data_IF_233205380123
#
_entry.id   IF_233205380123
#
_cell.length_a   1.000
_cell.length_b   1.000
_cell.length_c   1.000
_cell.angle_alpha   90.00
_cell.angle_beta   90.00
_cell.angle_gamma   90.00
#
_symmetry.space_group_name_H-M   'P 1'
#
loop_
_entity.id
_entity.type
_entity.pdbx_description
1 polymer ?
#
# COMPACT_ATOMS: atom_id res chain seq x y z
N UNK A 1 -18.47 -8.44 -14.75
CA UNK A 1 -17.55 -8.88 -14.04
C UNK A 1 -17.96 -8.55 -12.44
N UNK A 2 -17.93 -9.37 -11.20
CA UNK A 2 -18.40 -8.79 -10.20
C UNK A 2 -17.50 -7.01 -9.80
N UNK A 3 -18.03 -6.17 -8.92
CA UNK A 3 -17.72 -4.89 -8.94
C UNK A 3 -16.02 -5.02 -7.79
N UNK A 4 -15.60 -5.77 -7.21
CA UNK A 4 -14.49 -6.00 -6.73
C UNK A 4 -13.48 -6.95 -6.76
N UNK A 5 -13.97 -7.65 -8.30
CA UNK A 5 -12.81 -8.45 -9.19
C UNK A 5 -11.16 -7.53 -9.33
N UNK A 6 -10.54 -8.16 -9.35
CA UNK A 6 -9.08 -7.97 -9.69
C UNK A 6 -8.93 -7.03 -11.33
N UNK A 7 -10.06 -8.02 -12.18
CA UNK A 7 -10.52 -7.91 -13.50
C UNK A 7 -11.05 -6.23 -13.33
N UNK A 8 -12.57 -6.29 -12.84
CA UNK A 8 -12.99 -4.93 -13.20
C UNK A 8 -12.70 -3.96 -12.41
N UNK A 9 -11.23 -3.72 -11.54
CA UNK A 9 -11.05 -2.46 -11.53
C UNK A 9 -9.66 -2.54 -12.05
N UNK A 10 -9.27 -3.48 -12.44
CA UNK A 10 -7.94 -2.92 -14.07
C UNK A 10 -8.84 -2.22 -15.42
N UNK A 11 -9.91 -2.97 -15.36
CA UNK A 11 -10.54 -2.55 -16.58
C UNK A 11 -11.12 -0.89 -16.61
N UNK A 12 -10.69 -0.52 -15.21
CA UNK A 12 -11.70 0.62 -14.41
C UNK A 12 -10.53 1.85 -14.78
N UNK A 13 -8.84 1.33 -14.71
CA UNK A 13 -7.64 1.75 -14.40
C UNK A 13 -7.59 2.36 -15.66
N UNK A 14 -6.88 0.83 -16.45
CA UNK A 14 -6.91 0.73 -17.71
C UNK A 14 -7.70 1.98 -18.35
N UNK A 15 -8.85 2.16 -18.44
CA UNK A 15 -9.81 3.23 -19.00
C UNK A 15 -9.67 3.31 -20.53
N UNK A 16 -9.97 1.98 -21.21
CA UNK A 16 -9.34 1.95 -22.62
C UNK A 16 -9.97 2.70 -23.58
N UNK A 17 -11.47 2.97 -22.85
CA UNK A 17 -12.13 4.22 -24.29
C UNK A 17 -11.68 5.72 -24.09
N UNK A 18 -10.55 5.86 -23.39
CA UNK A 18 -9.91 7.40 -23.24
C UNK A 18 -8.25 7.14 -23.72
N UNK A 19 -8.09 5.88 -22.89
CA UNK A 19 -6.27 5.67 -23.33
C UNK A 19 -6.14 4.67 -24.64
N UNK A 20 -6.77 4.11 -24.90
CA UNK A 20 -7.05 2.64 -25.83
C UNK A 20 -6.21 1.63 -25.63
N UNK A 21 -5.62 1.35 -24.47
CA UNK A 21 -4.65 0.67 -23.41
C UNK A 21 -5.85 -0.59 -23.22
N UNK A 22 -6.13 -1.97 -24.02
CA UNK A 22 -6.45 -2.85 -23.44
C UNK A 22 -6.15 -3.21 -21.79
N UNK A 23 -6.91 -4.06 -21.13
CA UNK A 23 -7.12 -3.92 -19.73
C UNK A 23 -5.84 -5.32 -19.56
N UNK A 24 -6.19 -6.28 -20.30
CA UNK A 24 -5.34 -7.07 -20.32
C UNK A 24 -3.98 -7.07 -20.46
N UNK A 25 -3.62 -6.01 -21.85
CA UNK A 25 -2.15 -5.16 -22.54
C UNK A 25 -1.84 -4.94 -20.96
N UNK A 26 -2.36 -3.93 -20.47
CA UNK A 26 -2.18 -3.41 -19.13
C UNK A 26 -1.76 -4.19 -18.17
N UNK A 27 -2.29 -5.23 -17.84
CA UNK A 27 -1.75 -6.50 -16.79
C UNK A 27 -0.46 -7.00 -17.46
N UNK A 28 -0.50 -7.39 -18.54
CA UNK A 28 0.41 -8.14 -19.72
C UNK A 28 1.49 -7.13 -19.40
N UNK A 29 1.88 -5.69 -19.58
CA UNK A 29 3.19 -5.24 -19.66
C UNK A 29 3.70 -4.79 -17.87
N UNK A 30 2.84 -4.71 -17.00
CA UNK A 30 3.25 -4.91 -15.12
C UNK A 30 3.49 -6.20 -15.41
N UNK A 31 3.51 -7.45 -15.52
CA UNK A 31 3.92 -8.80 -15.14
C UNK A 31 5.05 -8.76 -16.19
N UNK A 32 5.43 -8.26 -17.11
CA UNK A 32 6.75 -8.41 -17.89
C UNK A 32 7.83 -7.77 -17.37
N UNK A 33 7.02 -6.77 -16.62
CA UNK A 33 8.43 -5.94 -15.93
C UNK A 33 9.19 -6.48 -15.05
N UNK A 34 9.01 -7.50 -14.63
CA UNK A 34 9.13 -8.35 -13.52
C UNK A 34 10.23 -9.29 -14.07
N UNK A 35 10.41 -9.32 -14.84
CA UNK A 35 11.28 -10.17 -15.97
C UNK A 35 12.98 -9.83 -16.02
N UNK A 36 12.83 -8.45 -15.69
CA UNK A 36 13.98 -7.72 -16.17
C UNK A 36 14.77 -7.10 -15.00
N UNK A 37 16.16 -7.05 -14.78
CA UNK A 37 16.21 -5.56 -13.71
C UNK A 37 16.20 -4.36 -13.98
N UNK A 38 15.01 -3.91 -13.10
CA UNK A 38 15.03 -2.70 -12.91
C UNK A 38 15.90 -1.67 -12.40
N UNK A 39 15.88 -0.40 -13.09
CA UNK A 39 16.52 0.90 -12.29
C UNK A 39 16.26 1.62 -11.37
N UNK A 40 15.57 1.68 -10.34
CA UNK A 40 14.52 2.42 -9.85
C UNK A 40 15.24 3.25 -8.92
N UNK A 41 15.55 5.02 -9.02
CA UNK A 41 16.11 5.68 -8.05
C UNK A 41 17.63 5.68 -8.12
N UNK A 42 18.61 5.34 -9.47
CA UNK A 42 19.59 4.27 -9.56
C UNK A 42 19.73 3.19 -8.66
N UNK A 43 19.20 2.71 -8.45
CA UNK A 43 19.23 1.34 -7.58
C UNK A 43 18.86 0.51 -8.50
N UNK A 44 19.73 -1.00 -8.57
CA UNK A 44 19.13 -2.34 -9.32
C UNK A 44 18.11 -2.91 -8.67
N UNK A 45 17.03 -2.81 -8.94
CA UNK A 45 15.86 -4.11 -8.49
C UNK A 45 15.72 -5.65 -9.38
N UNK A 46 16.06 -6.26 -8.73
CA UNK A 46 16.43 -7.39 -9.30
C UNK A 46 14.95 -7.90 -10.18
N UNK A 47 15.41 -8.73 -11.44
CA UNK A 47 14.40 -9.93 -11.66
C UNK A 47 13.55 -10.96 -10.96
N UNK A 48 12.40 -11.08 -10.99
CA UNK A 48 11.94 -12.29 -10.17
C UNK A 48 10.99 -12.91 -11.73
N UNK A 49 11.86 -13.99 -12.17
CA UNK A 49 11.19 -14.89 -12.77
C UNK A 49 9.83 -15.94 -12.54
N UNK A 50 9.67 -15.91 -10.90
CA UNK A 50 8.63 -17.13 -10.42
C UNK A 50 7.55 -15.95 -10.59
N UNK A 51 6.94 -14.71 -10.50
CA UNK A 51 6.07 -14.06 -11.02
C UNK A 51 5.52 -14.16 -12.30
N UNK A 52 6.23 -14.33 -13.35
CA UNK A 52 5.90 -14.17 -14.28
C UNK A 52 5.74 -16.27 -14.82
N UNK A 53 6.50 -17.08 -14.11
CA UNK A 53 6.06 -18.29 -13.97
C UNK A 53 4.51 -18.70 -13.23
N UNK A 54 4.33 -18.09 -12.38
CA UNK A 54 3.20 -17.86 -11.89
C UNK A 54 2.16 -17.56 -12.84
N UNK A 55 2.07 -16.24 -13.21
CA UNK A 55 0.91 -15.76 -14.14
C UNK A 55 0.78 -16.06 -15.57
N UNK A 56 1.77 -16.92 -16.18
CA UNK A 56 2.21 -17.32 -17.77
C UNK A 56 0.83 -18.88 -17.11
N UNK A 57 0.64 -19.13 -16.37
CA UNK A 57 -0.93 -20.20 -16.20
C UNK A 57 -2.42 -19.64 -15.58
N UNK A 58 -2.16 -18.34 -16.18
CA UNK A 58 -3.77 -17.54 -16.31
C UNK A 58 -3.90 -17.66 -17.51
N UNK A 59 -5.28 -18.66 -17.16
CA UNK A 59 -6.72 -18.84 -18.35
C UNK A 59 -6.45 -17.53 -19.85
N UNK A 60 -6.58 -17.89 -20.90
CA UNK A 60 -6.13 -16.70 -21.66
C UNK A 60 -7.65 -16.69 -22.49
N UNK A 61 -7.88 -16.22 -23.33
CA UNK A 61 -9.48 -15.91 -24.48
C UNK A 61 -8.72 -16.80 -25.51
N UNK A 62 -9.58 -16.71 -26.62
CA UNK A 62 -9.27 -17.14 -28.14
C UNK A 62 -8.53 -16.60 -28.58
N UNK A 63 -8.20 -14.74 -28.34
CA UNK A 63 -7.16 -14.10 -29.28
C UNK A 63 -6.15 -13.99 -28.30
N UNK A 64 -5.78 -14.90 -27.66
CA UNK A 64 -4.33 -15.16 -26.67
C UNK A 64 -4.53 -14.04 -25.58
N UNK A 65 -5.27 -13.14 -25.22
CA UNK A 65 -5.57 -11.99 -23.98
C UNK A 65 -5.55 -12.66 -22.71
N UNK A 66 -4.86 -12.15 -21.77
CA UNK A 66 -5.45 -12.55 -20.60
C UNK A 66 -6.93 -12.57 -19.99
N UNK A 67 -7.80 -14.10 -19.60
CA UNK A 67 -8.92 -13.75 -19.52
C UNK A 67 -9.29 -12.92 -18.04
N UNK A 68 -9.48 -11.86 -18.09
CA UNK A 68 -9.35 -11.44 -16.76
C UNK A 68 -11.29 -11.55 -15.86
N UNK A 69 -11.70 -11.74 -16.12
CA UNK A 69 -13.26 -12.54 -15.42
C UNK A 69 -12.27 -14.03 -14.34
N UNK A 70 -11.29 -14.76 -14.96
CA UNK A 70 -10.86 -15.39 -14.45
C UNK A 70 -9.38 -15.76 -13.79
N UNK A 71 -9.29 -14.01 -13.57
CA UNK A 71 -8.01 -13.54 -12.18
C UNK A 71 -7.49 -14.19 -10.89
N UNK A 72 -6.55 -14.09 -11.00
CA UNK A 72 -6.01 -15.92 -9.83
C UNK A 72 -5.52 -14.78 -8.92
N UNK A 73 -6.61 -14.12 -8.45
CA UNK A 73 -6.29 -12.95 -7.21
C UNK A 73 -7.73 -12.89 -6.27
N UNK A 74 -7.60 -13.39 -5.18
CA UNK A 74 -8.79 -12.86 -4.56
C UNK A 74 -8.72 -12.07 -3.15
N UNK A 75 -9.80 -11.02 -3.28
CA UNK A 75 -10.37 -9.86 -1.95
C UNK A 75 -9.90 -10.55 -0.80
N UNK A 76 -9.20 -9.86 -0.02
CA UNK A 76 -8.74 -10.01 1.12
C UNK A 76 -9.62 -9.03 1.74
N UNK A 77 -9.15 -7.47 1.49
CA UNK A 77 -10.02 -6.57 2.14
C UNK A 77 -10.31 -5.19 1.16
N UNK A 78 -11.43 -4.52 1.49
CA UNK A 78 -11.46 -3.04 1.37
C UNK A 78 -11.42 -2.54 2.66
N UNK A 79 -10.52 -1.64 2.26
CA UNK A 79 -9.79 -0.53 3.70
C UNK A 79 -10.09 0.98 3.02
N UNK A 80 -11.13 1.42 4.02
CA UNK A 80 -10.76 2.86 4.01
C UNK A 80 -9.79 3.72 4.92
N UNK A 81 -8.75 4.32 4.26
CA UNK A 81 -7.98 4.98 5.05
C UNK A 81 -8.26 6.72 5.25
N UNK A 82 -9.06 6.80 5.45
CA UNK A 82 -9.74 8.21 6.00
C UNK A 82 -8.56 8.62 6.99
N UNK A 83 -7.93 7.98 8.14
CA UNK A 83 -6.57 8.20 9.07
C UNK A 83 -5.17 9.03 8.19
N UNK A 84 -5.33 8.55 7.15
CA UNK A 84 -4.33 9.63 6.13
C UNK A 84 -4.75 10.52 5.59
N UNK A 85 -5.82 11.21 5.73
CA UNK A 85 -6.55 12.66 5.83
C UNK A 85 -5.37 13.61 6.00
N UNK A 86 -5.39 14.71 5.51
CA UNK A 86 -4.93 16.23 5.47
C UNK A 86 -6.18 16.93 6.06
N UNK A 87 -5.78 18.09 7.06
CA UNK A 87 -6.69 18.94 7.66
C UNK A 87 -7.22 19.75 6.51
N UNK A 88 -8.23 19.46 6.11
CA UNK A 88 -8.92 20.08 4.64
C UNK A 88 -9.76 21.39 4.86
N UNK A 89 -9.55 21.96 6.14
CA UNK A 89 -10.35 22.98 6.37
C UNK A 89 -10.15 24.79 5.87
N UNK A 90 -8.94 24.85 5.13
CA UNK A 90 -8.62 25.59 4.04
C UNK A 90 -8.14 25.56 2.80
N UNK A 91 -8.61 24.22 2.28
CA UNK A 91 -8.38 24.04 0.88
C UNK A 91 -8.37 22.59 0.33
N UNK A 92 -7.83 22.17 -0.62
CA UNK A 92 -7.34 20.55 -1.25
C UNK A 92 -6.24 20.16 -0.68
N UNK A 93 -6.58 19.13 -0.51
CA UNK A 93 -5.43 18.21 0.11
C UNK A 93 -5.68 16.71 0.10
N UNK A 94 -5.20 15.27 0.13
CA UNK A 94 -5.61 14.52 0.24
C UNK A 94 -6.34 13.85 1.18
N UNK A 95 -7.71 13.84 1.04
CA UNK A 95 -8.93 13.29 2.35
C UNK A 95 -9.25 12.66 1.79
N UNK A 96 -8.53 10.85 1.86
CA UNK A 96 -8.14 9.45 2.06
C UNK A 96 -7.77 8.51 1.12
N UNK A 97 -7.61 7.35 1.66
CA UNK A 97 -7.63 6.60 0.33
C UNK A 97 -8.16 5.23 0.53
N UNK A 98 -8.48 4.95 -0.59
CA UNK A 98 -9.17 3.39 -0.44
C UNK A 98 -8.35 2.31 -1.37
N UNK A 99 -7.91 1.22 -0.40
CA UNK A 99 -7.59 0.11 -0.99
C UNK A 99 -8.09 -1.24 -1.33
N UNK A 100 -8.00 -1.51 -2.25
CA UNK A 100 -8.25 -3.02 -1.95
C UNK A 100 -7.17 -4.18 -2.24
N UNK A 101 -7.13 -5.33 -0.88
CA UNK A 101 -5.90 -6.00 -0.89
C UNK A 101 -6.36 -7.12 -1.75
N UNK A 102 -5.31 -8.01 -2.52
CA UNK A 102 -5.64 -8.97 -3.22
C UNK A 102 -4.70 -10.09 -2.60
N UNK A 103 -4.99 -11.11 -2.31
CA UNK A 103 -4.28 -12.24 -2.62
C UNK A 103 -3.81 -12.92 -3.43
N UNK A 104 -2.58 -13.21 -4.09
CA UNK A 104 -2.63 -13.81 -5.20
C UNK A 104 -2.91 -15.75 -5.11
N UNK A 105 -3.17 -16.08 -5.93
CA UNK A 105 -3.46 -17.27 -6.04
C UNK A 105 -2.61 -18.43 -6.73
N UNK A 106 -1.99 -19.32 -7.06
CA UNK A 106 -1.63 -20.46 -7.63
C UNK A 106 -2.96 -20.83 -8.56
N UNK A 107 -2.55 -20.09 -10.26
CA UNK A 107 -3.78 -20.33 -11.11
C UNK A 107 -4.28 -22.03 -11.65
N UNK A 108 -3.15 -23.02 -11.41
CA UNK A 108 -3.50 -24.31 -11.59
C UNK A 108 -4.11 -24.68 -10.46
N UNK A 109 -3.80 -24.92 -9.27
CA UNK A 109 -4.18 -25.40 -7.94
C UNK A 109 -5.70 -24.31 -7.21
N UNK A 110 -5.97 -23.15 -7.64
CA UNK A 110 -6.01 -22.21 -6.90
C UNK A 110 -5.98 -21.70 -5.44
N UNK A 111 -5.16 -22.82 -4.66
CA UNK A 111 -4.17 -22.60 -3.59
C UNK A 111 -3.65 -20.93 -3.23
N UNK A 112 -3.33 -20.15 -2.39
CA UNK A 112 -2.76 -18.97 -1.94
C UNK A 112 -1.70 -19.38 -1.85
N UNK A 113 -1.07 -18.14 -2.68
CA UNK A 113 0.46 -17.91 -2.39
C UNK A 113 1.22 -17.07 -1.67
N UNK A 114 1.88 -16.65 -1.31
CA UNK A 114 2.70 -16.13 0.24
C UNK A 114 3.01 -14.52 -0.91
N UNK A 115 1.81 -14.18 -1.43
CA UNK A 115 1.99 -12.83 -2.63
C UNK A 115 1.06 -12.19 -2.39
N UNK A 116 0.27 -10.75 -1.77
CA UNK A 116 -0.40 -9.71 -1.93
C UNK A 116 0.03 -8.70 -3.22
N UNK A 117 -1.26 -7.99 -3.64
CA UNK A 117 -1.15 -7.11 -4.40
C UNK A 117 -2.38 -6.32 -4.02
N UNK A 118 -1.82 -4.71 -3.60
CA UNK A 118 -2.82 -3.89 -3.10
C UNK A 118 -3.16 -2.47 -4.16
N UNK A 119 -4.33 -2.79 -4.17
CA UNK A 119 -4.56 -1.34 -5.05
C UNK A 119 -5.16 -0.26 -4.67
N UNK A 120 -4.19 0.98 -3.89
CA UNK A 120 -4.38 1.99 -3.41
C UNK A 120 -5.08 3.42 -4.26
N UNK A 121 -6.07 3.86 -4.36
CA UNK A 121 -6.59 4.70 -4.69
C UNK A 121 -6.60 5.97 -3.72
N UNK A 122 -6.41 7.73 -4.40
CA UNK A 122 -6.84 8.40 -3.80
C UNK A 122 -7.90 8.57 -3.72
N UNK A 123 -8.56 9.24 -2.42
CA UNK A 123 -9.78 9.67 -2.31
C UNK A 123 -10.26 11.04 -2.74
N UNK A 124 -10.56 11.90 -3.41
CA UNK A 124 -10.62 13.39 -3.35
C UNK A 124 -11.48 13.64 -2.86
N UNK A 125 -11.91 14.81 -2.06
CA UNK A 125 -12.99 15.38 -1.42
C UNK A 125 -12.42 16.80 -0.89
N UNK A 126 -13.36 17.76 -1.32
CA UNK A 126 -12.80 19.31 -1.30
C UNK A 126 -13.72 19.84 0.23
N UNK A 127 -12.84 19.79 1.01
CA UNK A 127 -13.47 20.19 2.26
C UNK A 127 -13.47 19.37 3.24
N UNK A 128 -14.26 19.91 4.48
CA UNK A 128 -14.27 19.06 5.57
C UNK A 128 -15.81 18.28 5.03
N UNK A 129 -16.42 19.22 4.82
CA UNK A 129 -17.98 18.35 5.19
C UNK A 129 -18.50 17.28 3.62
N UNK A 130 -17.73 17.75 2.77
CA UNK A 130 -17.58 16.09 1.92
C UNK A 130 -16.52 15.34 2.36
N UNK A 131 -15.83 15.13 3.32
CA UNK A 131 -14.54 14.42 4.24
C UNK A 131 -15.88 13.91 4.99
N UNK A 132 -15.58 14.75 5.73
CA UNK A 132 -17.15 14.17 6.99
C UNK A 132 -18.31 13.32 6.11
N UNK A 133 -19.06 13.18 4.81
CA UNK A 133 -19.86 12.75 4.17
C UNK A 133 -19.19 10.87 3.71
N UNK A 134 -17.87 11.39 3.43
CA UNK A 134 -17.17 10.34 3.46
C UNK A 134 -16.96 9.25 4.44
N UNK A 135 -16.72 9.51 5.52
CA UNK A 135 -16.83 9.26 6.75
C UNK A 135 -18.14 8.34 7.46
N UNK A 136 -18.82 9.61 7.03
CA UNK A 136 -20.28 8.69 7.34
C UNK A 136 -20.41 7.87 6.71
N UNK A 137 -20.66 7.37 4.82
CA UNK A 137 -21.24 6.40 4.60
C UNK A 137 -20.62 5.14 5.23
N UNK A 138 -18.84 5.19 5.71
CA UNK A 138 -18.38 4.12 6.06
C UNK A 138 -18.77 3.68 7.80
N UNK A 139 -19.33 4.79 8.14
CA UNK A 139 -19.87 3.98 9.81
C UNK A 139 -21.25 3.16 9.62
N UNK A 140 -22.30 3.59 8.72
CA UNK A 140 -23.45 3.66 8.47
C UNK A 140 -23.54 2.19 8.00
N UNK A 141 -22.09 1.60 6.87
CA UNK A 141 -22.34 0.50 6.37
C UNK A 141 -23.01 -0.65 7.33
N UNK A 142 -22.01 -0.85 8.79
CA UNK A 142 -22.29 -2.23 9.47
C UNK A 142 -23.99 -2.12 10.31
N UNK A 143 -24.79 -1.15 9.88
CA UNK A 143 -25.98 -1.02 10.64
C UNK A 143 -27.05 -1.83 9.81
N UNK A 144 -26.24 -2.03 8.36
CA UNK A 144 -27.22 -2.39 7.12
C UNK A 144 -27.55 -3.92 7.06
N UNK A 145 -28.17 -4.63 6.63
CA UNK A 145 -28.16 -6.48 6.31
C UNK A 145 -27.85 -6.31 4.85
N UNK A 146 -27.34 -7.44 5.08
CA UNK A 146 -26.16 -7.78 3.74
C UNK A 146 -26.00 -7.11 2.41
N UNK A 147 -27.46 -7.34 2.19
CA UNK A 147 -27.90 -6.72 0.95
C UNK A 147 -27.54 -5.46 0.52
N UNK A 148 -28.33 -4.38 1.49
CA UNK A 148 -28.16 -3.31 1.05
C UNK A 148 -26.43 -2.38 2.09
N UNK A 149 -25.75 -3.09 2.85
CA UNK A 149 -24.40 -3.13 2.75
C UNK A 149 -23.65 -3.52 1.75
N UNK A 150 -23.69 -4.26 0.88
CA UNK A 150 -23.29 -4.57 -0.39
C UNK A 150 -23.19 -3.52 -1.48
N UNK A 151 -24.76 -3.10 -1.51
CA UNK A 151 -25.28 -2.37 -2.25
C UNK A 151 -24.44 -0.82 -1.88
N UNK A 152 -24.57 -0.56 -0.54
CA UNK A 152 -23.70 0.77 -0.09
C UNK A 152 -22.06 0.49 -0.28
N UNK A 153 -21.53 0.09 0.03
CA UNK A 153 -19.95 -0.42 -0.59
C UNK A 153 -19.83 -0.55 -1.80
N UNK A 154 -20.45 -0.74 -2.75
CA UNK A 154 -20.78 -0.77 -4.05
C UNK A 154 -20.51 1.18 -4.66
N UNK A 155 -21.25 1.82 -4.09
CA UNK A 155 -21.66 2.91 -4.22
C UNK A 155 -20.66 3.80 -3.48
N UNK A 156 -20.13 3.66 -2.52
CA UNK A 156 -18.84 4.31 -1.89
C UNK A 156 -17.64 3.81 -2.83
N UNK A 157 -17.15 2.35 -3.23
CA UNK A 157 -16.41 2.40 -3.75
C UNK A 157 -15.74 2.99 -5.22
N UNK A 158 -16.90 2.80 -6.04
CA UNK A 158 -17.44 3.17 -7.34
C UNK A 158 -17.94 4.44 -7.55
N UNK A 159 -17.66 5.47 -6.60
CA UNK A 159 -17.34 6.66 -6.49
C UNK A 159 -16.00 6.78 -6.80
N UNK A 160 -14.99 5.99 -6.45
CA UNK A 160 -13.24 6.63 -6.29
C UNK A 160 -12.76 5.54 -7.35
N UNK A 161 -13.01 3.96 -7.71
CA UNK A 161 -12.41 3.30 -8.70
C UNK A 161 -12.66 3.22 -10.30
N UNK A 162 -14.12 4.62 -10.60
CA UNK A 162 -14.47 4.49 -11.92
C UNK A 162 -13.73 5.06 -13.07
N UNK A 163 -13.67 4.14 -13.70
CA UNK A 163 -12.75 5.08 -15.28
C UNK A 163 -12.97 6.71 -15.64
N UNK A 164 -12.27 7.41 -15.03
CA UNK A 164 -12.12 8.87 -15.16
C UNK A 164 -13.03 9.86 -13.89
N UNK A 165 -12.91 8.67 -12.20
CA UNK A 165 -12.89 9.55 -11.60
C UNK A 165 -12.31 10.42 -10.68
N UNK A 166 -11.22 10.48 -12.01
CA UNK A 166 -10.30 11.49 -11.60
C UNK A 166 -9.39 12.20 -12.95
N UNK A 167 -10.17 12.70 -14.14
CA UNK A 167 -9.34 12.96 -15.03
C UNK A 167 -8.21 13.63 -15.10
N UNK A 168 -7.62 14.29 -13.83
CA UNK A 168 -6.45 15.22 -14.36
C UNK A 168 -5.13 14.27 -13.72
N UNK A 169 -5.67 13.06 -13.48
CA UNK A 169 -4.51 12.19 -13.33
C UNK A 169 -4.47 11.05 -14.50
N UNK A 170 -3.20 10.00 -14.80
CA UNK A 170 -3.23 9.62 -15.96
C UNK A 170 -4.51 8.47 -15.59
N UNK A 171 -4.59 8.26 -16.86
CA UNK A 171 -5.99 7.20 -17.35
C UNK A 171 -7.48 8.06 -17.06
N UNK A 172 -7.29 9.08 -16.40
CA UNK A 172 -8.44 9.67 -15.69
C UNK A 172 -8.93 8.76 -14.33
N UNK A 173 -7.57 8.15 -13.92
CA UNK A 173 -7.83 6.79 -13.01
C UNK A 173 -7.60 7.59 -11.38
N UNK A 174 -8.28 7.11 -10.13
CA UNK A 174 -7.94 7.84 -8.86
C UNK A 174 -7.12 6.88 -8.11
N UNK A 175 -6.32 6.05 -8.73
CA UNK A 175 -5.08 5.31 -8.83
C UNK A 175 -4.13 5.81 -8.04
N UNK A 176 -3.35 5.88 -7.12
CA UNK A 176 -2.39 5.99 -6.20
C UNK A 176 -1.25 5.35 -6.85
N UNK A 177 -1.21 4.18 -6.51
CA UNK A 177 -0.26 2.90 -6.39
C UNK A 177 -0.88 1.87 -6.37
N UNK A 178 0.09 0.97 -6.95
CA UNK A 178 0.14 -0.42 -6.83
C UNK A 178 0.76 -0.90 -5.85
N UNK A 179 0.98 -1.55 -4.79
CA UNK A 179 1.76 -2.37 -4.20
C UNK A 179 2.35 -3.89 -4.15
N UNK A 180 3.11 -4.62 -3.87
CA UNK A 180 3.19 -5.85 -4.29
C UNK A 180 3.99 -6.40 -2.61
N UNK A 181 3.81 -7.27 -2.39
CA UNK A 181 4.67 -7.99 -0.70
C UNK A 181 4.58 -9.33 -1.34
N UNK A 182 5.81 -10.15 -1.46
CA UNK A 182 5.76 -11.62 -1.76
C UNK A 182 6.85 -11.98 -0.94
N UNK A 183 7.29 -13.38 -0.81
CA UNK A 183 8.36 -13.83 -0.50
C UNK A 183 8.12 -15.08 -1.34
N UNK A 184 7.38 -15.78 -1.83
CA UNK A 184 7.09 -17.42 -2.77
C UNK A 184 7.58 -17.48 -3.84
N UNK A 185 7.52 -16.00 -4.72
CA UNK A 185 7.66 -16.30 -6.47
C UNK A 185 9.35 -15.61 -6.40
N UNK A 186 10.52 -15.54 -5.68
CA UNK A 186 11.96 -15.28 -5.97
C UNK A 186 12.37 -16.75 -5.16
N UNK A 187 12.91 -17.44 -6.43
CA UNK A 187 13.68 -18.58 -6.18
C UNK A 187 14.74 -18.15 -6.79
N UNK A 188 15.90 -19.03 -6.07
CA UNK A 188 16.06 -20.28 -4.61
C UNK A 188 15.82 -19.65 -3.31
N UNK A 189 15.86 -17.85 -3.26
CA UNK A 189 16.44 -17.58 -2.12
C UNK A 189 15.12 -17.19 -0.84
N UNK A 190 14.06 -17.12 -2.00
CA UNK A 190 12.74 -16.70 -0.91
C UNK A 190 12.73 -15.43 -0.38
N UNK A 191 13.64 -14.56 -0.76
CA UNK A 191 13.38 -13.34 -0.20
C UNK A 191 12.73 -11.93 -0.10
N UNK A 192 11.71 -12.20 1.12
CA UNK A 192 10.75 -11.36 1.08
C UNK A 192 11.13 -9.54 0.79
N UNK A 193 10.46 -9.29 -0.08
CA UNK A 193 10.46 -8.14 -1.24
C UNK A 193 8.96 -7.56 -1.39
N UNK A 194 9.21 -5.46 -1.13
CA UNK A 194 8.17 -5.55 -1.33
C UNK A 194 8.34 -4.21 -2.67
N UNK A 195 6.90 -3.94 -3.63
CA UNK A 195 7.44 -3.09 -4.78
C UNK A 195 6.51 -1.82 -4.47
N UNK A 196 6.54 -1.11 -5.57
CA UNK A 196 5.59 -0.01 -5.62
C UNK A 196 5.70 0.14 -7.28
N UNK A 197 4.56 0.73 -7.86
CA UNK A 197 3.91 0.97 -8.85
C UNK A 197 3.33 1.79 -8.94
N UNK A 198 3.12 2.70 -10.35
CA UNK A 198 2.24 3.77 -10.88
C UNK A 198 1.87 3.50 -12.35
N UNK A 199 1.00 4.38 -12.44
CA UNK A 199 0.16 4.44 -13.93
C UNK A 199 1.90 5.76 -14.23
N UNK A 200 2.57 5.20 -15.26
CA UNK A 200 3.05 6.46 -16.01
C UNK A 200 2.47 7.24 -16.69
N UNK A 201 2.85 8.79 -16.06
CA UNK A 201 2.38 10.12 -16.69
C UNK A 201 1.99 10.42 -17.93
N UNK A 202 3.54 10.18 -18.22
CA UNK A 202 4.29 10.17 -20.03
C UNK A 202 5.43 9.52 -20.35
N UNK A 203 5.67 9.68 -21.42
CA UNK A 203 7.06 8.86 -21.88
C UNK A 203 6.70 7.37 -22.46
N UNK A 204 7.79 6.65 -22.96
CA UNK A 204 7.42 5.49 -23.09
C UNK A 204 6.88 4.32 -22.68
N UNK A 205 6.40 4.47 -21.62
CA UNK A 205 5.38 4.05 -20.78
C UNK A 205 3.99 4.53 -20.28
N UNK A 206 3.64 5.79 -20.78
CA UNK A 206 2.57 6.30 -20.33
C UNK A 206 1.10 5.35 -20.72
N UNK A 207 0.52 5.70 -19.26
CA UNK A 207 -0.56 4.64 -19.36
C UNK A 207 -0.50 3.30 -19.09
N UNK A 208 0.61 2.99 -18.64
CA UNK A 208 0.59 1.55 -17.90
C UNK A 208 1.63 1.42 -16.73
N UNK A 209 1.52 0.27 -15.80
CA UNK A 209 2.28 0.38 -14.92
C UNK A 209 3.43 0.36 -14.22
N UNK A 210 4.51 0.58 -14.04
CA UNK A 210 6.08 0.97 -14.09
C UNK A 210 6.01 1.00 -12.60
N UNK A 211 7.21 0.21 -12.57
CA UNK A 211 8.17 0.30 -10.85
C UNK A 211 8.08 1.99 -10.41
N UNK A 212 8.28 2.04 -9.20
CA UNK A 212 9.07 3.27 -8.65
C UNK A 212 9.56 3.15 -7.32
N UNK A 213 10.12 3.99 -7.24
CA UNK A 213 10.69 3.92 -5.60
C UNK A 213 9.49 3.47 -4.50
N UNK A 214 10.11 3.22 -3.11
CA UNK A 214 9.22 2.41 -2.31
C UNK A 214 9.18 3.51 -0.84
N UNK A 215 7.76 4.13 -1.24
CA UNK A 215 7.93 5.79 0.04
C UNK A 215 8.22 5.13 1.37
N UNK A 216 9.07 6.22 1.98
CA UNK A 216 9.68 6.05 3.00
C UNK A 216 10.26 5.02 3.64
N UNK A 217 11.16 4.35 2.58
CA UNK A 217 12.06 3.15 2.82
C UNK A 217 13.40 3.58 2.24
N UNK A 218 13.71 3.52 2.68
CA UNK A 218 16.03 4.13 2.16
C UNK A 218 16.36 2.68 1.42
N UNK A 219 17.19 2.21 0.78
CA UNK A 219 17.54 1.63 0.08
C UNK A 219 18.39 0.61 1.58
N UNK A 220 18.54 -0.93 1.36
CA UNK A 220 18.81 -1.27 2.35
C UNK A 220 20.36 -1.73 2.77
N UNK A 221 20.99 -1.10 1.61
CA UNK A 221 22.74 -1.00 1.82
C UNK A 221 22.87 0.17 2.40
N UNK A 222 22.14 1.33 2.82
CA UNK A 222 22.45 2.54 3.77
C UNK A 222 22.19 2.20 5.61
N UNK A 223 21.83 0.69 5.92
CA UNK A 223 21.16 0.39 6.97
C UNK A 223 22.51 0.77 8.00
N UNK A 224 23.75 0.46 7.30
CA UNK A 224 24.98 0.46 8.35
C UNK A 224 25.99 1.46 7.62
N UNK A 225 25.60 2.79 6.76
CA UNK A 225 26.14 3.70 6.50
C UNK A 225 26.27 5.13 7.34
N UNK A 226 26.97 6.00 7.77
CA UNK A 226 27.06 7.05 8.67
C UNK A 226 25.91 8.35 7.88
N UNK A 227 25.02 8.42 6.34
CA UNK A 227 24.12 8.71 6.09
C UNK A 227 23.17 8.52 6.26
N UNK A 228 22.51 7.32 7.13
CA UNK A 228 21.39 7.31 7.99
C UNK A 228 21.35 8.07 8.97
N UNK A 229 22.47 7.80 9.41
CA UNK A 229 22.23 8.42 10.57
C UNK A 229 22.04 9.97 11.22
N UNK A 230 23.01 10.39 9.96
CA UNK A 230 22.54 11.85 9.78
C UNK A 230 21.63 12.19 9.22
N UNK A 231 20.65 11.91 8.38
CA UNK A 231 19.26 11.55 8.20
C UNK A 231 18.74 11.48 9.41
N UNK A 232 18.55 10.77 10.15
CA UNK A 232 17.88 10.61 11.35
C UNK A 232 17.93 11.62 11.97
N UNK A 233 18.72 11.87 12.53
CA UNK A 233 19.46 13.15 13.65
C UNK A 233 18.75 14.59 13.51
N UNK A 234 19.37 14.77 11.60
CA UNK A 234 18.45 15.76 11.10
C UNK A 234 16.80 16.13 10.94
N UNK A 235 16.40 14.77 10.96
CA UNK A 235 14.97 14.99 11.18
C UNK A 235 14.07 14.52 12.21
N UNK A 236 14.88 14.57 13.73
CA UNK A 236 14.59 13.98 14.35
C UNK A 236 13.44 14.40 15.07
N UNK A 237 13.19 15.95 14.70
CA UNK A 237 11.54 16.44 15.45
C UNK A 237 10.67 15.91 14.37
N UNK A 238 10.55 16.18 12.95
CA UNK A 238 9.98 15.61 12.38
C UNK A 238 9.31 14.25 12.85
N UNK A 239 10.33 13.05 12.46
CA UNK A 239 10.13 11.52 13.17
C UNK A 239 9.60 11.80 14.19
N UNK A 240 9.69 12.73 15.34
CA UNK A 240 9.38 12.21 16.78
C UNK A 240 7.44 12.31 16.27
N UNK A 241 7.04 13.70 15.39
CA UNK A 241 5.89 13.66 14.87
C UNK A 241 5.17 13.01 13.77
N UNK A 242 5.93 11.84 13.53
CA UNK A 242 5.84 10.90 12.48
C UNK A 242 5.47 11.72 10.88
N UNK A 243 6.34 12.78 10.66
CA UNK A 243 5.86 13.69 9.62
C UNK A 243 6.91 13.72 8.67
N UNK A 244 8.00 12.84 8.96
CA UNK A 244 9.30 13.00 7.99
C UNK A 244 9.14 12.43 6.65
N UNK A 245 9.13 12.57 5.64
CA UNK A 245 9.75 12.43 4.31
C UNK A 245 10.94 11.52 4.23
N UNK A 246 11.20 10.06 3.84
CA UNK A 246 12.49 9.95 2.88
C UNK A 246 12.53 10.41 1.99
N UNK A 247 13.57 10.85 1.59
CA UNK A 247 13.61 11.73 0.14
C UNK A 247 14.31 10.74 -1.13
N UNK A 248 14.11 11.02 -2.38
CA UNK A 248 15.03 10.22 -3.36
C UNK A 248 16.55 10.25 -3.34
N UNK A 249 16.67 11.48 -2.53
CA UNK A 249 18.45 11.71 -2.66
C UNK A 249 18.71 12.59 -1.22
N UNK A 250 19.79 11.95 -0.12
CA UNK A 250 19.96 12.75 0.66
C UNK A 250 21.50 11.95 0.88
N UNK A 251 22.71 13.53 1.51
CA UNK A 251 22.58 14.38 0.93
C UNK A 251 22.38 14.98 -0.77
N UNK A 252 21.83 15.69 -1.11
CA UNK A 252 21.72 15.76 -2.67
C UNK A 252 23.08 15.36 -3.13
N UNK A 253 22.52 14.48 -4.85
CA UNK A 253 23.45 14.01 -5.74
C UNK A 253 23.49 12.55 -5.00
N UNK A 254 23.26 11.60 -3.51
CA UNK A 254 23.33 10.62 -3.39
C UNK A 254 22.00 9.68 -3.17
N UNK A 255 22.16 8.91 -4.04
CA UNK A 255 20.53 8.09 -3.42
C UNK A 255 19.98 7.60 -2.64
N UNK A 256 19.35 7.71 -1.99
CA UNK A 256 18.47 7.07 -0.48
C UNK A 256 17.16 6.47 -0.71
N UNK A 257 16.43 7.11 -1.31
CA UNK A 257 14.62 6.10 -1.28
C UNK A 257 15.42 4.91 -2.07
N UNK A 258 14.85 3.92 -1.43
CA UNK A 258 14.93 2.53 -2.09
C UNK A 258 13.69 2.35 -3.79
N UNK A 259 14.68 1.43 -4.79
CA UNK A 259 13.90 0.62 -5.62
C UNK A 259 12.91 -0.38 -4.92
N UNK A 260 13.00 -0.99 -3.83
CA UNK A 260 12.50 -2.00 -3.38
C UNK A 260 12.53 -2.30 -2.06
N UNK A 261 11.51 -2.90 -1.11
CA UNK A 261 11.72 -2.90 0.05
C UNK A 261 12.29 -4.69 0.42
N UNK A 262 13.07 -4.52 0.43
CA UNK A 262 14.21 -5.97 1.08
C UNK A 262 13.53 -5.74 2.57
N UNK A 263 13.19 -7.16 2.95
CA UNK A 263 12.45 -7.82 4.21
C UNK A 263 13.57 -8.97 4.96
N UNK A 264 14.93 -8.32 5.49
CA UNK A 264 15.45 -9.21 6.36
C UNK A 264 14.02 -9.70 7.51
N UNK A 265 14.61 -10.50 7.70
CA UNK A 265 13.62 -11.19 9.41
C UNK A 265 13.96 -10.19 10.34
N UNK A 266 13.52 -9.95 11.28
CA UNK A 266 13.60 -8.98 12.35
C UNK A 266 13.95 -7.81 11.75
N UNK A 267 13.86 -7.24 10.75
CA UNK A 267 14.59 -6.07 10.46
C UNK A 267 14.26 -4.77 11.42
N UNK A 268 14.69 -3.85 11.62
CA UNK A 268 14.65 -2.81 12.33
C UNK A 268 15.85 -1.75 11.65
N UNK A 269 15.32 -0.61 11.43
CA UNK A 269 16.32 0.39 11.45
C UNK A 269 17.03 0.84 12.93
N UNK A 270 18.34 0.98 13.20
CA UNK A 270 19.20 1.31 14.02
C UNK A 270 19.60 2.21 14.06
N UNK A 271 20.44 2.67 13.01
CA UNK A 271 21.14 3.62 12.37
C UNK A 271 22.38 3.81 13.27
N UNK A 272 23.90 4.32 12.78
CA UNK A 272 24.82 4.20 13.58
C UNK A 272 24.55 5.26 14.77
N UNK A 273 25.34 4.62 15.78
CA UNK A 273 25.25 5.68 17.25
C UNK A 273 24.11 5.35 18.03
N UNK A 274 23.71 6.13 18.99
CA UNK A 274 23.29 6.37 20.26
C UNK A 274 21.66 7.33 19.50
N UNK A 275 21.37 6.21 19.27
CA UNK A 275 19.53 6.89 18.37
C UNK A 275 18.50 7.34 19.62
N UNK A 276 17.73 7.92 20.04
CA UNK A 276 16.50 7.84 21.02
C UNK A 276 15.41 6.65 21.05
N UNK A 277 14.91 6.43 21.39
CA UNK A 277 14.01 5.16 20.86
C UNK A 277 12.85 5.20 20.13
N UNK A 278 12.09 6.68 21.17
CA UNK A 278 10.73 6.77 20.27
C UNK A 278 11.51 7.31 18.25
N UNK A 279 12.61 7.82 18.57
CA UNK A 279 12.79 8.45 16.96
C UNK A 279 13.24 7.14 16.42
N UNK A 280 14.43 6.28 16.69
CA UNK A 280 14.84 5.14 16.02
C UNK A 280 13.12 4.41 15.58
N UNK A 281 12.39 3.92 16.20
CA UNK A 281 11.59 2.98 16.63
C UNK A 281 10.30 4.14 15.41
N UNK A 282 10.33 5.36 15.30
CA UNK A 282 8.89 6.08 14.72
C UNK A 282 9.70 5.73 12.83
N UNK A 283 11.09 5.95 12.98
CA UNK A 283 11.60 5.87 11.47
C UNK A 283 11.17 4.64 10.95
N UNK A 284 11.91 3.22 11.68
CA UNK A 284 11.90 2.23 11.36
C UNK A 284 10.15 1.76 11.23
N UNK A 285 9.35 2.22 12.06
CA UNK A 285 8.06 2.23 11.49
C UNK A 285 7.64 2.49 10.42
N UNK A 286 7.88 3.67 10.42
CA UNK A 286 7.48 4.41 9.26
C UNK A 286 7.65 3.64 8.03
N UNK A 287 8.72 2.77 7.69
CA UNK A 287 8.93 2.02 6.06
C UNK A 287 8.55 0.71 6.32
N UNK A 288 8.31 0.15 4.98
CA UNK A 288 7.55 -1.07 4.58
C UNK A 288 8.55 -1.96 5.14
N UNK A 289 9.45 -2.37 5.11
CA UNK A 289 10.83 -3.36 5.88
C UNK A 289 11.05 -3.29 7.12
N UNK A 290 10.86 -2.25 7.94
CA UNK A 290 11.03 -2.28 9.30
C UNK A 290 9.41 -2.55 10.01
N UNK A 291 8.85 -2.14 9.43
CA UNK A 291 7.02 -2.24 10.11
C UNK A 291 6.45 -3.41 9.78
N UNK A 292 6.91 -4.56 8.69
CA UNK A 292 6.66 -5.89 8.68
C UNK A 292 7.19 -6.78 9.09
N UNK A 293 8.65 -6.33 9.91
CA UNK A 293 9.37 -6.75 10.50
C UNK A 293 9.61 -7.04 11.80
N UNK A 294 11.06 -6.55 12.98
CA UNK A 294 10.85 -6.32 13.56
C UNK A 294 10.23 -5.19 14.65
N UNK A 295 9.79 -4.15 14.21
CA UNK A 295 8.88 -3.09 14.92
C UNK A 295 7.70 -3.86 15.21
N UNK A 296 6.42 -4.65 14.43
CA UNK A 296 5.33 -5.18 14.90
C UNK A 296 5.79 -6.76 15.10
N UNK A 297 7.02 -7.18 15.29
CA UNK A 297 6.95 -8.41 15.14
C UNK A 297 5.98 -9.17 13.97
N UNK A 298 6.00 -8.60 12.63
CA UNK A 298 4.76 -9.21 12.22
C UNK A 298 5.65 -10.44 11.46
N UNK A 299 5.73 -11.40 10.85
CA UNK A 299 6.24 -12.80 10.40
C UNK A 299 6.32 -12.76 8.72
N UNK A 300 5.07 -12.47 8.26
CA UNK A 300 5.02 -11.95 7.00
C UNK A 300 3.82 -10.77 6.37
N UNK A 301 2.43 -11.41 6.58
CA UNK A 301 1.35 -10.61 5.98
C UNK A 301 0.55 -9.91 7.57
N UNK A 302 0.20 -8.74 7.33
CA UNK A 302 -0.89 -7.82 8.24
C UNK A 302 -2.44 -8.59 8.27
N UNK A 303 -2.93 -8.64 6.48
CA UNK A 303 -4.06 -9.47 6.22
C UNK A 303 -3.51 -10.88 5.44
N UNK A 304 -3.77 -11.77 6.12
CA UNK A 304 -3.14 -13.07 5.41
C UNK A 304 -3.86 -13.22 4.22
N UNK A 305 -3.00 -14.30 3.14
CA UNK A 305 -3.78 -14.78 2.04
C UNK A 305 -4.83 -16.07 2.82
N UNK A 306 -6.17 -15.98 2.59
CA UNK A 306 -7.28 -17.21 2.91
C UNK A 306 -7.55 -18.15 1.98
N UNK A 307 -8.11 -18.82 1.69
CA UNK A 307 -8.92 -20.05 1.20
C UNK A 307 -10.41 -19.48 0.59
N UNK A 308 -10.68 -20.19 -0.05
CA UNK A 308 -12.17 -20.12 -0.69
C UNK A 308 -13.22 -20.43 0.37
N UNK A 309 -13.84 -19.21 0.73
CA UNK A 309 -15.06 -19.37 1.94
C UNK A 309 -14.15 -18.95 3.44
N UNK A 310 -13.20 -18.59 3.58
CA UNK A 310 -12.83 -18.63 5.28
C UNK A 310 -12.37 -16.88 4.95
N UNK A 311 -12.42 -16.24 5.97
CA UNK A 311 -11.96 -14.55 6.31
C UNK A 311 -10.65 -15.01 6.34
N UNK A 312 -9.79 -13.47 6.00
CA UNK A 312 -8.71 -13.64 5.65
C UNK A 312 -8.10 -13.45 7.47
N UNK A 313 -6.81 -14.03 8.11
CA UNK A 313 -6.32 -14.02 9.38
C UNK A 313 -6.20 -12.61 9.51
N UNK A 314 -5.91 -11.87 10.39
CA UNK A 314 -5.28 -10.39 10.88
C UNK A 314 -3.94 -10.81 11.48
N UNK A 315 -2.46 -10.13 11.72
CA UNK A 315 -1.58 -9.90 12.66
C UNK A 315 -2.06 -9.32 13.82
N UNK A 316 -1.35 -9.60 14.69
CA UNK A 316 -1.36 -8.83 16.21
C UNK A 316 -1.14 -7.54 16.04
N UNK A 317 -0.67 -6.68 14.95
CA UNK A 317 -1.13 -5.44 14.31
C UNK A 317 -2.27 -4.70 14.00
N UNK A 318 -3.29 -5.38 13.71
CA UNK A 318 -4.57 -5.59 12.94
C UNK A 318 -5.48 -5.97 13.60
N UNK A 319 -4.79 -6.76 14.48
CA UNK A 319 -5.72 -7.66 15.55
C UNK A 319 -7.11 -6.44 16.86
N UNK A 320 -8.05 -7.07 16.97
CA UNK A 320 -8.82 -6.90 17.68
C UNK A 320 -8.26 -5.93 19.29
N UNK A 321 -7.78 -6.81 20.02
CA UNK A 321 -6.89 -6.53 20.83
C UNK A 321 -5.33 -5.46 21.54
N UNK A 322 -5.14 -5.72 19.66
CA UNK A 322 -3.90 -5.67 19.33
C UNK A 322 -2.57 -6.48 19.84
N UNK A 323 -1.53 -5.57 19.70
CA UNK A 323 -0.06 -6.61 20.21
C UNK A 323 0.31 -5.34 21.16
N UNK A 324 1.39 -6.32 21.93
CA UNK A 324 2.71 -5.90 22.73
C UNK A 324 3.85 -6.33 22.09
N UNK A 325 4.98 -5.48 21.92
CA UNK A 325 6.07 -5.78 20.84
C UNK A 325 7.30 -5.16 21.90
N UNK A 326 8.30 -6.08 22.07
CA UNK A 326 9.08 -5.63 22.87
C UNK A 326 9.76 -4.80 21.72
N UNK A 327 11.06 -4.22 22.17
CA UNK A 327 11.99 -3.23 21.06
C UNK A 327 12.82 -4.27 20.51
N UNK A 328 12.94 -4.20 19.24
CA UNK A 328 13.84 -5.37 18.49
C UNK A 328 15.13 -4.89 18.97
N UNK A 329 15.62 -4.09 19.20
CA UNK A 329 17.34 -3.33 19.72
C UNK A 329 17.13 -4.12 20.88
N UNK A 330 16.26 -5.00 21.81
CA UNK A 330 16.99 -5.72 22.76
C UNK A 330 16.80 -4.44 24.08
N UNK A 331 16.18 -3.41 24.28
CA UNK A 331 16.14 -2.88 25.32
C UNK A 331 14.96 -3.25 26.22
N UNK A 332 15.02 -2.83 27.29
CA UNK A 332 13.65 -2.80 28.23
C UNK A 332 12.14 -2.10 27.66
N UNK A 333 12.21 -1.12 26.50
CA UNK A 333 11.01 -0.76 25.82
C UNK A 333 9.93 -1.57 25.26
N UNK A 334 9.03 -1.14 25.21
CA UNK A 334 7.74 -2.04 24.80
C UNK A 334 6.79 -1.55 23.62
N UNK A 335 6.51 -1.45 22.79
CA UNK A 335 4.98 -0.97 21.81
C UNK A 335 3.38 -1.82 22.16
N UNK A 336 2.73 -1.09 22.39
CA UNK A 336 1.35 -1.24 21.60
C UNK A 336 1.47 -0.71 20.55
N UNK A 337 0.40 -1.78 19.69
CA UNK A 337 0.00 -1.83 18.73
C UNK A 337 -1.66 -2.24 18.84
N UNK A 338 -2.76 -1.57 18.17
CA UNK A 338 -3.91 -1.74 18.10
C UNK A 338 -4.45 -0.42 16.86
N UNK A 339 -4.42 -0.99 15.66
CA UNK A 339 -4.17 -0.05 14.88
C UNK A 339 -5.28 -0.04 14.20
N UNK A 340 -6.24 -1.18 14.31
CA UNK A 340 -7.97 -1.25 14.01
C UNK A 340 -8.81 -0.57 15.05
N UNK A 341 -8.33 -0.69 16.22
CA UNK A 341 -9.22 0.52 17.29
C UNK A 341 -8.93 1.70 17.24
N UNK A 342 -7.49 2.04 16.83
CA UNK A 342 -6.98 3.67 16.49
C UNK A 342 -7.57 4.24 15.42
N UNK A 343 -7.59 3.18 14.41
CA UNK A 343 -8.46 3.93 12.85
C UNK A 343 -9.96 4.06 13.21
N UNK A 344 -10.53 2.82 13.86
CA UNK A 344 -12.04 3.23 14.32
C UNK A 344 -11.93 4.43 15.18
N UNK A 345 -11.40 4.54 16.20
CA UNK A 345 -11.40 6.06 17.08
C UNK A 345 -11.35 7.57 16.24
N UNK A 346 -10.53 7.48 15.21
CA UNK A 346 -10.31 8.46 14.50
C UNK A 346 -11.12 8.44 13.34
N UNK A 347 -11.80 7.65 12.33
CA UNK A 347 -12.93 7.92 12.17
C UNK A 347 -14.25 8.48 12.68
N UNK A 348 -14.21 7.59 14.27
CA UNK A 348 -15.47 8.27 14.74
C UNK A 348 -15.44 9.61 15.12
N UNK A 349 -14.12 10.13 15.46
CA UNK A 349 -13.80 11.31 16.01
C UNK A 349 -14.15 12.39 14.79
N UNK A 350 -13.58 11.95 13.71
CA UNK A 350 -13.81 12.86 12.34
C UNK A 350 -15.66 13.07 12.33
N UNK A 351 -16.38 11.99 12.40
CA UNK A 351 -17.36 12.23 12.28
C UNK A 351 -18.50 13.04 12.93
N UNK A 352 -17.91 12.95 14.24
CA UNK A 352 -18.47 13.54 15.20
C UNK A 352 -18.22 15.38 15.84
N UNK A 353 -16.67 15.31 15.44
CA UNK A 353 -16.04 16.51 16.21
C UNK A 353 -16.60 17.59 14.89
N UNK A 354 -16.57 18.51 15.01
CA UNK A 354 -16.39 19.77 14.14
C UNK A 354 -15.77 20.30 13.38
N UNK A 355 -15.68 20.79 12.21
CA UNK A 355 -14.75 20.91 11.12
C UNK A 355 -13.70 21.67 11.64
N UNK A 356 -13.68 22.57 12.83
CA UNK A 356 -13.00 23.54 13.23
C UNK A 356 -11.94 22.81 14.01
N UNK A 357 -12.07 21.51 14.96
CA UNK A 357 -11.49 20.95 14.98
C UNK A 357 -10.55 20.20 14.68
N UNK A 358 -10.76 19.75 13.26
CA UNK A 358 -10.15 19.52 12.09
C UNK A 358 -9.14 20.31 11.75
N UNK A 359 -9.27 21.23 11.93
CA UNK A 359 -8.11 22.27 11.79
C UNK A 359 -6.84 22.20 12.21
N UNK A 360 -6.70 21.37 13.62
CA UNK A 360 -5.76 21.00 14.15
C UNK A 360 -5.22 19.64 14.41
N UNK A 361 -5.78 18.99 12.99
CA UNK A 361 -5.27 17.51 12.86
C UNK A 361 -3.91 17.96 12.22
N UNK A 362 -2.90 16.95 12.84
CA UNK A 362 -1.85 16.29 12.14
C UNK A 362 -1.69 15.75 11.67
N UNK A 363 -1.54 15.65 9.98
CA UNK A 363 -1.71 14.38 8.62
C UNK A 363 -0.44 13.13 9.45
N UNK A 364 -0.90 12.11 9.26
CA UNK A 364 -0.06 11.09 9.33
C UNK A 364 0.90 10.93 7.68
N UNK A 365 2.47 10.85 8.03
CA UNK A 365 2.85 10.47 7.11
C UNK A 365 3.17 8.90 6.65
N UNK A 366 3.00 8.66 7.60
CA UNK A 366 3.53 7.31 7.51
C UNK A 366 2.58 5.98 6.47
N UNK A 367 3.10 5.15 6.30
CA UNK A 367 3.29 4.49 4.64
C UNK A 367 1.55 2.86 5.45
N UNK A 368 1.94 2.72 6.42
CA UNK A 368 1.30 1.50 6.77
C UNK A 368 -0.22 1.74 6.75
#
# INVERSE_FOLDING_TARGET
MGKWTFGHLVEQMANEKVTGVRPADFVERWIKHWNEVQTINGWSVTARAGVQRTFAKWPRLQDGSLDLARAPFRLLAIVNRVDLRDALVFGSGKASELRFVFGVLDPASCAPLKFTVILEYRVERTGCNELKEWARRWVELPALGQSAYNAGLEAITESVIRAGAAPDRPNGSALGQVRTNEIDVNEPDKLWEMREFRIAPSGPSEKHLVETAVLQTPDLTLREEPVLAEFISKHAGEIGENRHEVPLEFPPGNRFLAGSAKVPRRLFWQAMGEVPYEIRRNFSLATCNGCHAGETNTPFLHIANRERGSEPALSGFLSENGISVADPAGTTNSSRFADRERRGQDLATLVNESCMAEALRVPLRMVH
#
